data_IF_279336843589
#
_entry.id   IF_279336843589
#
_cell.length_a   1.000
_cell.length_b   1.000
_cell.length_c   1.000
_cell.angle_alpha   90.00
_cell.angle_beta   90.00
_cell.angle_gamma   90.00
#
_symmetry.space_group_name_H-M   'P 1'
#
loop_
_entity.id
_entity.type
_entity.pdbx_description
1 polymer ?
#
# COMPACT_ATOMS: atom_id res chain seq x y z
N UNK A 1 -55.60 13.08 -8.18
CA UNK A 1 -54.76 14.44 -8.64
C UNK A 1 -53.73 14.09 -6.93
N UNK A 2 -53.95 14.88 -6.39
CA UNK A 2 -53.27 15.07 -4.95
C UNK A 2 -52.20 13.83 -4.40
N UNK A 3 -53.16 12.69 -4.27
CA UNK A 3 -52.14 11.10 -3.90
C UNK A 3 -51.25 10.92 -5.57
N UNK A 4 -51.22 11.73 -6.31
CA UNK A 4 -50.42 11.68 -7.39
C UNK A 4 -49.34 11.44 -7.14
N UNK A 5 -49.34 13.35 -6.89
CA UNK A 5 -48.51 14.19 -6.74
C UNK A 5 -47.64 14.32 -5.20
N UNK A 6 -48.16 14.08 -4.15
CA UNK A 6 -47.45 13.02 -2.94
C UNK A 6 -46.85 12.04 -3.38
N UNK A 7 -46.97 10.87 -4.03
CA UNK A 7 -46.71 9.92 -4.05
C UNK A 7 -45.20 9.98 -5.10
N UNK A 8 -45.22 11.12 -6.25
CA UNK A 8 -44.25 11.52 -6.81
C UNK A 8 -43.36 12.39 -6.21
N UNK A 9 -43.98 13.09 -5.33
CA UNK A 9 -42.52 13.96 -4.01
C UNK A 9 -42.07 12.60 -3.09
N UNK A 10 -42.64 11.94 -2.83
CA UNK A 10 -42.09 10.96 -2.33
C UNK A 10 -41.07 9.90 -3.18
N UNK A 11 -41.33 9.85 -3.95
CA UNK A 11 -40.26 8.69 -5.09
C UNK A 11 -39.01 9.78 -4.90
N UNK A 12 -39.19 10.79 -5.39
CA UNK A 12 -38.55 11.73 -5.87
C UNK A 12 -37.10 12.29 -4.07
N UNK A 13 -37.55 12.31 -3.33
CA UNK A 13 -36.94 12.59 -1.92
C UNK A 13 -35.94 11.28 -1.81
N UNK A 14 -36.66 9.89 -1.90
CA UNK A 14 -36.23 8.63 -1.27
C UNK A 14 -35.07 8.73 -2.52
N UNK A 15 -34.69 9.16 -4.35
CA UNK A 15 -34.06 9.13 -4.70
C UNK A 15 -33.00 9.38 -4.82
N UNK A 16 -32.86 11.44 -3.79
CA UNK A 16 -32.40 12.14 -3.69
C UNK A 16 -31.55 11.13 -2.39
N UNK A 17 -32.06 10.94 -1.73
CA UNK A 17 -31.07 10.21 -0.48
C UNK A 17 -30.29 9.21 -0.46
N UNK A 18 -31.06 8.18 -1.72
CA UNK A 18 -30.26 6.87 -2.56
C UNK A 18 -29.09 7.98 -3.23
N UNK A 19 -29.37 8.61 -3.53
CA UNK A 19 -28.21 8.90 -4.42
C UNK A 19 -26.72 9.73 -3.71
N UNK A 20 -27.55 10.58 -2.61
CA UNK A 20 -26.56 10.84 -1.56
C UNK A 20 -25.69 9.92 -0.80
N UNK A 21 -26.58 9.05 -0.85
CA UNK A 21 -25.50 7.62 0.07
C UNK A 21 -25.00 6.98 -0.83
N UNK A 22 -25.08 6.55 -1.92
CA UNK A 22 -24.28 5.58 -2.77
C UNK A 22 -22.84 6.48 -2.67
N UNK A 23 -22.93 7.86 -2.78
CA UNK A 23 -21.47 8.82 -3.11
C UNK A 23 -21.21 8.78 -2.11
N UNK A 24 -21.35 9.37 -0.69
CA UNK A 24 -20.81 8.94 0.73
C UNK A 24 -20.64 7.70 0.61
N UNK A 25 -21.03 5.98 0.60
CA UNK A 25 -19.99 5.30 0.31
C UNK A 25 -19.30 4.85 0.00
N UNK A 26 -19.33 5.48 -1.32
CA UNK A 26 -18.28 5.37 -2.30
C UNK A 26 -17.02 5.84 -1.91
N UNK A 27 -17.03 7.24 -1.37
CA UNK A 27 -15.94 7.92 -0.99
C UNK A 27 -15.45 7.43 0.44
N UNK A 28 -16.07 6.77 1.66
CA UNK A 28 -15.68 5.71 2.46
C UNK A 28 -15.21 4.63 2.35
N UNK A 29 -15.21 4.39 0.99
CA UNK A 29 -14.79 3.09 0.19
C UNK A 29 -13.56 3.13 -0.18
N UNK A 30 -13.19 4.31 -0.86
CA UNK A 30 -12.05 4.85 -1.65
C UNK A 30 -11.10 4.78 0.04
N UNK A 31 -11.26 5.56 0.55
CA UNK A 31 -10.42 6.03 1.80
C UNK A 31 -9.95 4.46 2.61
N UNK A 32 -11.27 3.74 3.03
CA UNK A 32 -11.07 2.76 3.38
C UNK A 32 -9.76 2.06 2.31
N UNK A 33 -9.66 1.49 1.41
CA UNK A 33 -8.98 1.17 0.15
C UNK A 33 -7.52 1.53 0.18
N UNK A 34 -7.14 2.77 0.48
CA UNK A 34 -6.09 3.51 0.81
C UNK A 34 -5.09 3.30 1.53
N UNK A 35 -6.12 3.31 2.52
CA UNK A 35 -5.85 2.46 4.46
C UNK A 35 -5.39 1.05 4.18
N UNK A 36 -5.85 0.09 3.58
CA UNK A 36 -5.84 -1.10 3.02
C UNK A 36 -4.39 -1.13 2.61
N UNK A 37 -3.96 -0.12 1.56
CA UNK A 37 -2.92 -0.39 0.91
C UNK A 37 -1.40 -0.07 1.31
N UNK A 38 -2.23 0.88 2.33
CA UNK A 38 -0.65 1.42 3.70
C UNK A 38 -0.38 0.87 4.12
N UNK A 39 -1.27 -0.12 4.74
CA UNK A 39 -1.65 -1.20 5.65
C UNK A 39 -0.14 -2.35 5.43
N UNK A 40 0.05 -2.58 3.97
CA UNK A 40 0.21 -3.51 3.16
C UNK A 40 1.80 -3.57 2.36
N UNK A 41 1.68 -2.33 2.30
CA UNK A 41 3.20 -1.14 2.01
C UNK A 41 4.00 -1.63 3.72
N UNK A 42 3.78 -0.78 4.61
CA UNK A 42 3.78 -1.00 5.86
C UNK A 42 4.09 -2.40 6.25
N UNK A 43 3.19 -3.37 6.13
CA UNK A 43 3.72 -5.06 6.53
C UNK A 43 5.04 -5.35 5.93
N UNK A 44 5.20 -4.91 4.53
CA UNK A 44 5.82 -5.29 3.69
C UNK A 44 7.76 -4.41 4.35
N UNK A 45 7.01 -2.76 4.18
CA UNK A 45 8.16 -2.26 5.24
C UNK A 45 8.98 -2.92 6.52
N UNK A 46 8.01 -3.66 7.32
CA UNK A 46 8.28 -4.31 8.66
C UNK A 46 8.63 -5.68 8.65
N UNK A 47 8.98 -6.35 7.20
CA UNK A 47 9.50 -7.05 7.16
C UNK A 47 11.29 -7.44 6.72
N UNK A 48 11.66 -6.28 6.44
CA UNK A 48 12.62 -5.37 5.91
C UNK A 48 13.80 -6.16 6.36
N UNK A 49 13.50 -5.61 8.17
CA UNK A 49 14.51 -5.76 9.05
C UNK A 49 15.25 -7.38 9.04
N UNK A 50 13.75 -7.98 9.00
CA UNK A 50 13.99 -9.71 9.54
C UNK A 50 14.50 -10.04 8.21
N UNK A 51 14.08 -9.37 6.54
CA UNK A 51 14.97 -10.03 6.19
C UNK A 51 16.95 -9.60 5.91
N UNK A 52 16.45 -8.10 6.15
CA UNK A 52 18.12 -7.84 6.43
C UNK A 52 18.86 -8.84 7.77
N UNK A 53 18.43 -9.32 8.96
CA UNK A 53 18.84 -9.89 9.66
C UNK A 53 19.43 -11.63 8.76
N UNK A 54 18.37 -12.20 8.10
CA UNK A 54 18.96 -13.59 7.61
C UNK A 54 19.94 -12.86 6.42
N UNK A 55 19.96 -12.06 6.24
CA UNK A 55 21.01 -12.02 4.76
C UNK A 55 22.27 -10.96 4.98
N UNK A 56 22.13 -10.54 6.19
CA UNK A 56 23.62 -9.80 6.76
C UNK A 56 24.39 -10.75 7.00
N UNK A 57 24.63 -11.64 7.69
CA UNK A 57 25.31 -12.73 8.31
C UNK A 57 26.07 -13.27 6.72
N UNK A 58 25.73 -13.40 5.18
CA UNK A 58 26.10 -14.07 4.18
C UNK A 58 26.81 -12.47 3.18
N UNK A 59 26.17 -11.48 3.18
CA UNK A 59 25.97 -10.71 2.51
C UNK A 59 26.45 -9.51 3.08
N UNK A 60 27.43 -9.14 3.90
CA UNK A 60 28.23 -8.00 4.78
C UNK A 60 28.98 -7.04 4.44
N UNK A 61 29.47 -7.39 2.45
CA UNK A 61 29.70 -6.24 1.50
C UNK A 61 28.76 -5.74 1.04
N UNK A 62 27.39 -5.69 0.65
CA UNK A 62 26.66 -5.32 -0.14
C UNK A 62 25.79 -4.53 0.40
N UNK A 63 26.59 -3.46 1.04
CA UNK A 63 25.81 -2.22 2.24
C UNK A 63 24.96 -1.40 0.75
N UNK A 64 25.47 -1.19 -0.40
CA UNK A 64 24.56 0.04 -1.11
C UNK A 64 23.29 -1.16 -1.35
N UNK A 65 22.92 -1.90 -1.26
CA UNK A 65 21.87 -2.81 -1.10
C UNK A 65 21.08 -2.13 -0.10
N UNK A 66 21.62 -2.66 1.68
CA UNK A 66 20.88 -2.36 2.41
C UNK A 66 20.57 -0.85 2.46
N UNK A 67 21.34 0.04 1.96
CA UNK A 67 21.02 1.65 2.04
C UNK A 67 20.04 2.01 0.92
N UNK A 68 19.62 1.33 -0.16
CA UNK A 68 18.73 1.13 -0.57
C UNK A 68 17.06 0.83 -0.52
N UNK A 69 17.67 -0.18 0.63
CA UNK A 69 16.37 -0.66 0.96
C UNK A 69 15.84 -0.30 2.40
N UNK A 70 16.74 0.56 3.20
CA UNK A 70 16.60 1.44 4.29
C UNK A 70 16.06 2.62 3.96
N UNK A 71 16.38 3.57 2.60
CA UNK A 71 15.60 4.07 2.08
C UNK A 71 14.20 4.21 1.92
N UNK A 72 13.86 3.18 1.08
CA UNK A 72 12.45 2.15 0.42
C UNK A 72 11.83 2.26 1.75
N UNK A 73 12.47 1.38 2.85
CA UNK A 73 11.57 1.55 4.22
C UNK A 73 11.24 2.74 4.55
N UNK A 74 11.89 3.69 4.71
CA UNK A 74 11.88 5.49 5.22
C UNK A 74 10.83 5.75 3.94
N UNK A 75 10.88 5.76 3.09
CA UNK A 75 9.78 6.54 1.95
C UNK A 75 8.47 5.96 2.45
N UNK A 76 8.40 4.43 2.14
CA UNK A 76 6.94 3.48 2.56
C UNK A 76 6.57 3.93 4.03
N UNK A 77 7.15 4.23 5.56
CA UNK A 77 6.92 5.04 6.38
C UNK A 77 6.34 6.36 6.73
N UNK A 78 6.99 6.93 5.57
CA UNK A 78 6.65 8.74 5.45
C UNK A 78 5.31 8.56 4.59
N UNK A 79 5.40 7.59 3.60
CA UNK A 79 4.10 7.95 2.72
C UNK A 79 2.66 7.13 3.36
N UNK A 80 3.07 5.99 4.23
CA UNK A 80 1.74 5.57 4.72
C UNK A 80 1.02 6.52 5.83
N UNK A 81 2.33 7.31 6.53
CA UNK A 81 1.64 8.78 7.48
C UNK A 81 0.83 9.42 6.84
N UNK A 82 1.52 9.77 5.74
CA UNK A 82 0.82 11.05 4.72
C UNK A 82 -0.47 10.97 4.33
N UNK A 83 -0.97 9.57 4.15
CA UNK A 83 -2.18 9.12 3.27
C UNK A 83 -2.23 9.43 2.73
N UNK A 84 -0.82 10.05 1.54
CA UNK A 84 -1.18 10.32 0.09
C UNK A 84 -0.85 9.12 -0.77
N UNK A 85 -2.34 8.86 -1.84
CA UNK A 85 -1.88 7.70 -2.55
C UNK A 85 -0.51 7.86 -3.94
N UNK A 86 -0.23 9.23 -4.10
CA UNK A 86 1.24 9.02 -4.99
C UNK A 86 2.22 8.60 -4.11
N UNK A 87 2.68 9.32 -2.94
CA UNK A 87 3.96 8.86 -2.32
C UNK A 87 3.52 7.67 -2.21
N UNK A 88 2.68 6.92 -1.78
CA UNK A 88 2.69 5.46 -1.52
C UNK A 88 2.76 4.58 -2.79
N UNK A 89 2.37 5.05 -3.59
CA UNK A 89 2.25 4.43 -5.49
C UNK A 89 4.12 4.36 -5.36
N UNK A 90 4.59 5.70 -5.53
CA UNK A 90 6.53 5.95 -6.00
C UNK A 90 7.21 4.93 -4.27
N UNK A 91 6.70 5.19 -3.17
CA UNK A 91 7.37 4.42 -2.16
C UNK A 91 7.53 2.66 -2.40
N UNK A 92 5.72 2.05 -3.06
CA UNK A 92 6.37 1.15 -3.75
C UNK A 92 6.86 0.77 -4.83
N UNK A 93 6.97 1.79 -5.81
CA UNK A 93 8.14 1.07 -6.90
C UNK A 93 9.13 1.29 -6.73
N UNK A 94 10.16 2.33 -5.24
CA UNK A 94 11.28 1.87 -4.61
C UNK A 94 11.61 0.96 -4.48
N UNK A 95 10.71 -0.49 -3.57
CA UNK A 95 10.78 -1.34 -3.41
C UNK A 95 11.28 -2.71 -4.62
N UNK A 96 10.06 -2.18 -5.28
CA UNK A 96 9.93 -3.00 -6.20
C UNK A 96 11.43 -3.24 -7.02
N UNK A 97 11.92 -1.76 -7.12
CA UNK A 97 13.27 -1.74 -7.98
C UNK A 97 14.39 -2.88 -7.03
N UNK A 98 14.59 -2.83 -5.86
CA UNK A 98 15.57 -3.29 -4.81
C UNK A 98 15.25 -4.91 -4.78
N UNK A 99 13.79 -5.33 -4.84
CA UNK A 99 13.61 -6.69 -4.43
C UNK A 99 14.30 -7.67 -5.50
N UNK A 100 14.27 -7.57 -6.71
CA UNK A 100 15.08 -7.87 -8.00
C UNK A 100 16.75 -8.42 -7.72
N UNK A 101 17.37 -6.89 -7.07
CA UNK A 101 18.51 -6.80 -7.17
C UNK A 101 18.93 -7.65 -5.57
N UNK A 102 18.13 -7.91 -4.80
CA UNK A 102 18.29 -9.02 -3.54
C UNK A 102 18.17 -10.48 -4.16
N UNK A 103 17.48 -10.56 -5.24
CA UNK A 103 17.10 -12.15 -5.69
C UNK A 103 18.58 -12.37 -6.49
N UNK A 104 18.83 -11.48 -6.83
CA UNK A 104 20.16 -11.80 -8.08
C UNK A 104 21.60 -12.21 -7.31
N UNK A 105 21.31 -11.17 -5.83
CA UNK A 105 22.66 -11.98 -5.02
C UNK A 105 22.27 -12.93 -3.88
N UNK A 106 21.31 -12.81 -3.90
CA UNK A 106 20.50 -14.67 -2.85
C UNK A 106 21.31 -15.60 -3.89
N UNK A 107 20.52 -15.44 -5.52
CA UNK A 107 20.87 -16.33 -6.22
C UNK A 107 22.25 -16.48 -6.56
N UNK A 108 23.18 -15.76 -6.18
CA UNK A 108 24.71 -15.83 -6.86
C UNK A 108 25.22 -16.27 -5.53
N UNK A 109 24.80 -16.50 -4.38
CA UNK A 109 24.96 -17.10 -3.43
C UNK A 109 24.52 -18.67 -2.77
N UNK A 110 25.32 -19.34 -3.18
CA UNK A 110 24.87 -21.05 -3.79
C UNK A 110 24.05 -20.54 -1.60
N UNK A 111 25.02 -20.48 -0.88
CA UNK A 111 25.17 -20.51 0.79
C UNK A 111 23.37 -20.42 1.12
N UNK A 112 22.88 -19.19 0.40
CA UNK A 112 21.34 -18.60 0.54
C UNK A 112 20.06 -19.48 0.37
N UNK A 113 20.47 -20.27 -0.92
CA UNK A 113 19.59 -20.99 -1.44
C UNK A 113 19.00 -22.33 -0.50
N UNK A 114 20.26 -22.49 0.53
CA UNK A 114 20.21 -24.24 1.24
C UNK A 114 19.40 -23.32 2.74
N UNK A 115 19.37 -22.65 3.02
CA UNK A 115 18.70 -22.35 4.42
C UNK A 115 17.15 -22.11 4.40
#
# INVERSE_FOLDING_TARGET
>A
MIIYLVIFLAVLVLWVISVYNFFVSSRTRIKASIQEIGNQLKRQADLIPNLEESVKGYLGHEKGIFEELTNARKAISQASKSGDVGKMADAGKMLSEVLPKIQVVVESNPELKGA
#
